data_IF_183476912813
#
_entry.id   IF_183476912813
#
_cell.length_a   1.000
_cell.length_b   1.000
_cell.length_c   1.000
_cell.angle_alpha   90.00
_cell.angle_beta   90.00
_cell.angle_gamma   90.00
#
_symmetry.space_group_name_H-M   'P 1'
#
loop_
_entity.id
_entity.type
_entity.pdbx_description
1 polymer ?
#
# COMPACT_ATOMS: atom_id res chain seq x y z
N UNK A 1 2.67 1.28 19.24
CA UNK A 1 3.39 2.12 18.66
C UNK A 1 3.49 2.36 17.49
N UNK A 2 4.41 1.55 16.98
CA UNK A 2 4.75 1.88 15.49
C UNK A 2 3.54 1.59 14.75
N UNK A 3 2.52 1.21 15.04
CA UNK A 3 1.26 1.25 13.89
C UNK A 3 0.98 3.10 14.09
N UNK A 4 0.86 3.75 14.96
CA UNK A 4 0.82 5.64 15.03
C UNK A 4 1.69 5.69 13.95
N UNK A 5 2.73 5.80 13.95
CA UNK A 5 3.03 6.84 12.75
C UNK A 5 3.65 5.35 11.53
N UNK A 6 3.90 4.59 11.41
CA UNK A 6 4.06 3.24 10.32
C UNK A 6 3.21 2.02 10.58
N UNK A 7 1.95 2.56 9.45
CA UNK A 7 1.24 1.49 9.15
C UNK A 7 0.02 1.95 8.59
N UNK A 8 -1.18 1.08 7.91
CA UNK A 8 -1.92 1.41 7.17
C UNK A 8 -3.45 0.40 7.98
N UNK A 9 -4.43 0.55 7.10
CA UNK A 9 -5.65 -0.62 6.83
C UNK A 9 -5.85 -0.67 5.87
N UNK A 10 -5.99 -1.97 5.75
CA UNK A 10 -5.65 -2.53 4.24
C UNK A 10 -6.77 -3.11 4.13
N UNK A 11 -7.97 -3.02 3.25
CA UNK A 11 -9.54 -3.48 3.07
C UNK A 11 -9.11 -4.34 1.22
N UNK A 12 -9.07 -5.19 1.47
CA UNK A 12 -9.20 -6.25 0.40
C UNK A 12 -10.46 -6.55 -0.27
N UNK A 13 -10.62 -6.00 -1.40
CA UNK A 13 -11.88 -5.39 -2.18
C UNK A 13 -11.73 -6.96 -3.01
N UNK A 14 -10.74 -7.53 -3.99
CA UNK A 14 -10.75 -8.49 -4.36
C UNK A 14 -9.13 -8.62 -4.43
N UNK A 15 -9.03 -10.02 -4.76
CA UNK A 15 -7.80 -10.81 -5.26
C UNK A 15 -7.39 -12.02 -5.57
N UNK A 16 -7.81 -11.57 -6.95
CA UNK A 16 -7.69 -13.28 -8.18
C UNK A 16 -6.33 -12.89 -9.22
N UNK A 17 -7.16 -13.18 -10.39
CA UNK A 17 -5.91 -12.89 -11.46
C UNK A 17 -5.57 -11.44 -11.74
N UNK A 18 -6.36 -10.54 -10.73
CA UNK A 18 -6.08 -9.12 -10.63
C UNK A 18 -6.98 -8.57 -9.15
N UNK A 19 -6.17 -7.79 -8.75
CA UNK A 19 -6.52 -7.29 -7.20
C UNK A 19 -6.78 -5.45 -6.99
N UNK A 20 -7.97 -5.42 -6.08
CA UNK A 20 -8.15 -4.21 -5.71
C UNK A 20 -8.46 -4.11 -4.60
N UNK A 21 -7.59 -3.17 -3.93
CA UNK A 21 -7.58 -2.48 -2.53
C UNK A 21 -8.09 -1.40 -1.75
N UNK A 22 -8.59 -0.85 -0.62
CA UNK A 22 -8.15 -0.08 -0.47
C UNK A 22 -7.51 0.20 0.62
N UNK A 23 -6.29 1.25 0.91
CA UNK A 23 -5.46 1.81 2.18
C UNK A 23 -5.73 2.75 2.76
N UNK A 24 -6.25 2.86 4.07
CA UNK A 24 -6.50 3.97 4.40
C UNK A 24 -5.38 4.07 5.29
N UNK A 25 -4.53 5.56 5.23
CA UNK A 25 -3.54 5.83 6.26
C UNK A 25 -4.45 7.44 7.32
N UNK A 26 -4.08 6.95 8.71
CA UNK A 26 -4.65 8.22 9.32
C UNK A 26 -3.54 9.29 9.53
N UNK A 27 -3.59 10.60 10.08
CA UNK A 27 -2.81 11.82 9.97
C UNK A 27 -1.60 11.51 10.57
N UNK A 28 -0.32 11.39 9.68
CA UNK A 28 0.98 11.33 10.27
C UNK A 28 1.50 10.09 9.85
N UNK A 29 1.02 9.27 9.39
CA UNK A 29 1.33 7.75 9.21
C UNK A 29 2.36 7.71 8.06
N UNK A 30 3.14 6.81 7.87
CA UNK A 30 4.08 6.17 6.80
C UNK A 30 3.47 4.79 6.48
N UNK A 31 3.96 4.32 5.36
CA UNK A 31 4.25 2.99 5.08
C UNK A 31 5.66 2.82 4.78
N UNK A 32 6.28 1.55 5.22
CA UNK A 32 7.44 1.60 5.03
C UNK A 32 7.90 0.96 3.24
N UNK A 33 9.37 1.77 3.03
CA UNK A 33 9.79 1.53 2.03
C UNK A 33 9.61 0.07 1.64
N UNK A 34 8.93 -0.27 0.42
CA UNK A 34 8.87 -1.86 -0.17
C UNK A 34 9.00 -2.24 -1.93
N UNK A 35 9.27 -2.99 -2.20
CA UNK A 35 9.13 -3.54 -3.65
C UNK A 35 8.31 -5.07 -3.65
N UNK A 36 7.53 -4.89 -4.80
CA UNK A 36 7.44 -6.08 -4.86
C UNK A 36 7.80 -6.51 -6.34
N UNK A 37 8.29 -8.23 -6.45
CA UNK A 37 8.62 -8.48 -7.50
C UNK A 37 7.55 -9.65 -8.26
N UNK A 38 6.60 -10.09 -7.54
CA UNK A 38 5.47 -10.48 -8.61
C UNK A 38 4.30 -9.52 -9.47
N UNK A 39 4.41 -8.98 -8.44
CA UNK A 39 3.07 -7.91 -8.93
C UNK A 39 3.33 -6.70 -9.39
N UNK A 40 3.08 -6.43 -10.34
CA UNK A 40 2.99 -4.46 -10.69
C UNK A 40 1.30 -3.99 -10.05
N UNK A 41 1.78 -2.32 -9.63
CA UNK A 41 0.85 -2.15 -9.02
C UNK A 41 -0.19 -0.23 -9.71
N UNK A 42 -1.02 0.10 -9.76
CA UNK A 42 -1.39 1.16 -9.53
C UNK A 42 -2.22 2.28 -8.49
N UNK A 43 -1.72 3.01 -8.11
CA UNK A 43 -2.38 3.93 -6.75
C UNK A 43 -3.26 4.71 -7.48
N UNK A 44 -4.25 5.02 -7.14
CA UNK A 44 -5.19 6.50 -7.30
C UNK A 44 -5.29 7.20 -5.79
N UNK A 45 -5.22 8.64 -5.40
CA UNK A 45 -5.96 9.13 -4.10
C UNK A 45 -7.31 9.06 -4.56
N UNK A 46 -7.78 8.80 -3.49
CA UNK A 46 -9.42 9.14 -3.37
C UNK A 46 -9.68 10.06 -2.50
N UNK A 47 -8.93 10.01 -1.33
CA UNK A 47 -9.29 11.10 -0.49
C UNK A 47 -8.50 11.28 0.06
N UNK A 48 -8.19 12.76 0.60
CA UNK A 48 -7.24 13.33 1.85
C UNK A 48 -5.78 13.79 0.93
N UNK A 49 -4.38 13.52 1.34
CA UNK A 49 -3.33 13.73 0.94
C UNK A 49 -2.63 12.59 1.19
N UNK A 50 -1.66 12.21 -0.11
CA UNK A 50 -0.70 11.18 0.15
C UNK A 50 0.89 11.78 -1.02
N UNK A 51 1.41 11.45 -0.54
CA UNK A 51 3.11 11.86 -1.49
C UNK A 51 3.66 9.82 -1.38
N UNK A 52 4.41 9.35 -3.00
CA UNK A 52 4.58 8.19 -2.99
C UNK A 52 6.39 8.69 -2.93
N UNK A 53 7.23 8.27 -1.99
CA UNK A 53 8.79 8.28 -2.37
C UNK A 53 9.36 7.08 -3.11
N UNK A 54 9.44 7.60 -4.41
CA UNK A 54 10.00 6.72 -5.60
C UNK A 54 11.23 7.04 -6.08
N UNK A 55 12.14 6.30 -5.94
CA UNK A 55 13.81 6.34 -7.26
C UNK A 55 14.39 7.81 -5.93
N UNK A 56 14.23 8.13 -4.72
CA UNK A 56 14.45 9.24 -4.10
C UNK A 56 13.85 10.11 -4.75
N UNK A 57 12.95 10.35 -5.27
CA UNK A 57 11.71 12.06 -5.46
C UNK A 57 10.90 11.50 -4.99
N UNK A 58 10.01 12.44 -4.31
CA UNK A 58 8.51 12.92 -3.72
C UNK A 58 7.58 13.33 -4.60
N UNK A 59 6.89 12.48 -5.05
CA UNK A 59 5.47 12.54 -6.29
C UNK A 59 3.97 12.84 -5.14
N UNK A 60 3.87 13.71 -5.35
CA UNK A 60 2.39 14.02 -4.61
C UNK A 60 1.22 13.33 -5.18
N UNK A 61 0.71 12.79 -4.82
CA UNK A 61 -0.70 11.81 -5.42
C UNK A 61 -1.80 12.54 -5.64
N UNK A 62 -2.30 13.37 -7.11
CA UNK A 62 -3.66 13.64 -7.44
C UNK A 62 -4.79 13.10 -6.86
N UNK A 63 -5.67 13.62 -6.63
CA UNK A 63 -7.27 13.06 -7.16
C UNK A 63 -7.39 12.09 -8.36
N UNK A 64 -7.71 11.28 -8.47
CA UNK A 64 -8.24 10.60 -9.93
C UNK A 64 -7.03 10.73 -10.92
N UNK A 65 -6.19 10.73 -10.45
CA UNK A 65 -4.67 10.27 -11.26
C UNK A 65 -4.09 9.14 -10.78
N UNK A 66 -3.90 8.24 -11.61
CA UNK A 66 -3.39 6.83 -11.24
C UNK A 66 -1.69 7.06 -11.60
N UNK A 67 -1.11 6.39 -10.75
CA UNK A 67 0.27 6.07 -10.64
C UNK A 67 0.91 5.08 -10.57
N UNK A 68 1.62 4.53 -11.34
CA UNK A 68 2.00 3.37 -11.53
C UNK A 68 3.36 3.07 -10.88
N UNK A 69 3.52 2.24 -10.35
CA UNK A 69 4.67 1.41 -9.56
C UNK A 69 4.89 -0.02 -10.66
N UNK A 70 5.83 -0.06 -10.90
CA UNK A 70 6.35 -0.98 -11.82
C UNK A 70 6.96 -2.18 -10.77
N UNK A 71 7.05 -3.66 -11.02
CA UNK A 71 7.38 -4.45 -10.77
C UNK A 71 9.47 -3.96 -9.79
N UNK A 72 9.60 -4.58 -8.64
CA UNK A 72 10.56 -4.68 -8.74
C UNK A 72 11.61 -2.85 -8.23
N UNK A 73 10.22 -1.98 -8.15
CA UNK A 73 10.54 -0.59 -7.80
C UNK A 73 10.15 -0.04 -6.24
N UNK A 74 10.98 -0.09 -5.22
CA UNK A 74 10.96 0.60 -3.69
C UNK A 74 9.95 1.73 -4.00
N UNK A 75 9.46 1.71 -3.35
CA UNK A 75 8.44 2.90 -2.65
C UNK A 75 7.85 2.70 -1.37
N UNK A 76 7.48 3.99 -1.10
CA UNK A 76 6.66 4.29 0.37
C UNK A 76 6.03 5.35 0.23
N UNK A 77 4.87 5.31 1.16
CA UNK A 77 3.80 6.62 1.16
C UNK A 77 4.03 7.05 2.58
N UNK A 78 4.00 8.51 2.38
CA UNK A 78 3.57 9.57 3.77
C UNK A 78 2.10 9.80 3.81
N UNK A 79 1.50 10.11 4.32
CA UNK A 79 0.20 11.07 4.46
C UNK A 79 0.24 12.24 5.78
N UNK A 80 0.06 13.40 5.37
CA UNK A 80 0.29 14.47 6.68
C UNK A 80 -1.37 14.30 7.50
N UNK A 81 -2.28 14.72 6.55
CA UNK A 81 -4.02 14.95 7.06
C UNK A 81 -4.84 13.32 6.81
N UNK A 82 -3.81 12.25 6.21
CA UNK A 82 -4.90 11.02 6.15
C UNK A 82 -5.31 11.06 4.67
N UNK A 83 -5.51 9.67 4.16
CA UNK A 83 -6.31 9.23 2.91
C UNK A 83 -6.84 7.97 2.73
N UNK A 84 -7.50 8.02 1.77
CA UNK A 84 -8.12 6.93 1.57
C UNK A 84 -7.31 6.61 -0.36
N UNK A 85 -6.50 5.87 -0.62
CA UNK A 85 -5.43 5.27 -1.78
C UNK A 85 -6.45 3.89 -2.22
N UNK A 86 -6.68 3.98 -3.69
CA UNK A 86 -7.23 2.81 -4.29
C UNK A 86 -5.98 1.95 -4.90
N UNK A 87 -5.71 0.93 -4.83
CA UNK A 87 -4.29 0.10 -5.49
C UNK A 87 -5.43 -0.66 -6.13
N UNK A 88 -5.24 -0.90 -7.78
CA UNK A 88 -5.42 -2.10 -8.59
C UNK A 88 -4.14 -2.25 -9.17
N UNK A 89 -3.90 -3.74 -9.15
CA UNK A 89 -2.66 -4.76 -9.30
C UNK A 89 -3.33 -5.87 -9.81
N UNK A 90 -2.02 -6.71 -10.39
CA UNK A 90 -2.13 -8.26 -10.14
C UNK A 90 -1.91 -8.26 -9.11
N UNK A 91 -1.90 -10.16 -9.30
CA UNK A 91 -2.53 -10.86 -8.01
C UNK A 91 -1.48 -10.63 -6.74
N UNK A 92 -2.02 -10.54 -5.46
CA UNK A 92 -1.33 -10.17 -4.50
C UNK A 92 -0.86 -11.60 -3.89
N UNK A 93 0.54 -12.32 -3.82
CA UNK A 93 1.26 -13.06 -3.56
C UNK A 93 1.22 -12.99 -1.78
N UNK A 94 1.04 -13.88 -1.05
CA UNK A 94 2.02 -13.73 -0.07
C UNK A 94 3.33 -13.88 0.46
N UNK A 95 3.94 -13.02 1.30
CA UNK A 95 5.41 -12.76 1.14
C UNK A 95 5.88 -12.15 0.14
N UNK A 96 5.45 -11.13 -1.39
CA UNK A 96 5.42 -10.86 -2.07
C UNK A 96 5.89 -9.32 -1.99
N UNK A 97 5.86 -8.71 -0.31
CA UNK A 97 6.12 -7.66 0.12
C UNK A 97 7.36 -7.70 0.68
N UNK A 98 7.71 -7.08 0.18
CA UNK A 98 9.42 -7.13 0.29
C UNK A 98 9.91 -5.94 1.19
N UNK A 99 9.97 -5.64 2.25
CA UNK A 99 10.60 -4.08 2.78
C UNK A 99 12.05 -4.18 2.74
N UNK A 100 12.72 -2.95 2.55
CA UNK A 100 14.02 -2.57 2.43
C UNK A 100 14.83 -2.62 3.81
N UNK A 101 13.57 -2.18 5.00
CA UNK A 101 14.49 -1.99 6.09
C UNK A 101 14.26 -3.65 7.13
N UNK A 102 15.30 -4.03 7.52
CA UNK A 102 15.21 -5.91 8.35
C UNK A 102 14.22 -6.12 9.40
N UNK A 103 13.90 -4.85 10.05
CA UNK A 103 13.44 -4.99 11.62
C UNK A 103 11.74 -5.15 10.93
N UNK A 104 11.51 -4.41 9.74
CA UNK A 104 10.03 -4.44 9.05
C UNK A 104 9.73 -5.97 8.80
N UNK A 105 10.98 -6.68 7.88
CA UNK A 105 10.79 -8.07 7.67
C UNK A 105 10.63 -9.05 8.72
N UNK A 106 10.86 -8.83 10.25
CA UNK A 106 10.96 -9.91 11.05
C UNK A 106 9.73 -9.49 11.68
N UNK A 107 8.81 -8.81 11.72
CA UNK A 107 7.36 -8.45 12.12
C UNK A 107 6.30 -9.54 11.25
N UNK A 108 5.44 -9.74 12.11
CA UNK A 108 4.42 -10.04 11.47
C UNK A 108 3.20 -9.10 10.70
N UNK A 109 2.70 -9.94 9.97
CA UNK A 109 1.83 -8.92 8.82
C UNK A 109 0.92 -8.38 10.11
N UNK A 110 0.30 -8.90 11.23
CA UNK A 110 -0.97 -8.19 12.52
C UNK A 110 -0.30 -7.46 12.75
N UNK A 111 0.97 -7.34 13.60
CA UNK A 111 2.11 -5.89 13.77
C UNK A 111 2.55 -4.78 12.64
N UNK A 112 2.50 -5.00 11.42
CA UNK A 112 2.50 -4.18 10.28
C UNK A 112 1.47 -3.00 10.03
N UNK A 113 0.41 -3.87 9.70
CA UNK A 113 -1.11 -3.21 8.98
C UNK A 113 -2.00 -4.19 9.67
N UNK A 114 -3.06 -3.22 9.65
CA UNK A 114 -4.60 -4.03 10.05
C UNK A 114 -4.99 -4.30 8.68
N UNK A 115 -5.62 -5.69 8.61
CA UNK A 115 -6.13 -5.64 7.11
C UNK A 115 -7.85 -6.54 7.02
N UNK A 116 -8.33 -6.01 6.27
CA UNK A 116 -9.66 -6.96 5.93
C UNK A 116 -9.96 -7.52 4.87
N UNK A 117 -10.71 -8.47 4.55
CA UNK A 117 -11.29 -8.97 3.82
C UNK A 117 -12.57 -8.88 3.05
N UNK A 118 -13.41 -7.84 2.01
CA UNK A 118 -14.80 -7.73 2.12
C UNK A 118 -15.26 -8.13 0.99
N UNK A 119 -14.82 -9.01 -0.27
CA UNK A 119 -15.01 -9.27 -1.22
C UNK A 119 -15.98 -10.80 -0.88
N UNK A 120 -16.46 -11.29 -1.87
CA UNK A 120 -17.37 -12.65 -1.95
C UNK A 120 -16.58 -13.01 -2.96
N UNK A 121 -16.96 -14.57 -3.12
CA UNK A 121 -17.00 -15.63 -4.13
C UNK A 121 -18.12 -16.08 -4.33
N UNK A 122 -18.84 -16.19 -5.49
CA UNK A 122 -19.63 -17.09 -6.18
C UNK A 122 -19.24 -18.42 -5.88
N UNK A 123 -18.16 -19.06 -6.12
CA UNK A 123 -17.79 -20.53 -5.72
C UNK A 123 -17.22 -20.73 -4.44
#
# INVERSE_FOLDING_TARGET
>A
ENFERYGAFIIDKVNREYCKKLIVMLPGQKHPEHYHIRKEETFELIHGDCSILVKGKVIDLKLGEPFLIARNVPHSFRTKDGCVIEEVSTTHHRGDSIYTDPSILRKEVKDRKVKCNLYRKTT
#
